data_IF_715240585965
#
_entry.id   IF_715240585965
#
_cell.length_a   1.000
_cell.length_b   1.000
_cell.length_c   1.000
_cell.angle_alpha   90.00
_cell.angle_beta   90.00
_cell.angle_gamma   90.00
#
_symmetry.space_group_name_H-M   'P 1'
#
loop_
_entity.id
_entity.type
_entity.pdbx_description
1 polymer ?
#
# COMPACT_ATOMS: atom_id res chain seq x y z
N UNK A 1 24.89 -6.25 -12.75
CA UNK A 1 24.59 -7.50 -13.12
C UNK A 1 23.04 -7.16 -13.73
N UNK A 2 23.03 -7.32 -15.23
CA UNK A 2 22.00 -5.95 -15.86
C UNK A 2 20.97 -7.35 -16.36
N UNK A 3 21.56 -8.33 -15.80
CA UNK A 3 20.16 -9.65 -15.93
C UNK A 3 19.89 -10.86 -14.66
N UNK A 4 18.73 -11.14 -14.96
CA UNK A 4 18.12 -12.00 -13.76
C UNK A 4 17.81 -13.06 -14.26
N UNK A 5 18.10 -14.25 -13.83
CA UNK A 5 16.87 -15.75 -14.22
C UNK A 5 16.39 -15.83 -13.42
N UNK A 6 14.88 -15.95 -14.10
CA UNK A 6 13.77 -16.79 -13.05
C UNK A 6 12.92 -18.04 -13.68
N UNK A 7 11.89 -18.65 -12.53
CA UNK A 7 11.71 -19.73 -13.31
C UNK A 7 10.49 -18.95 -14.13
N UNK A 8 10.30 -20.30 -14.99
CA UNK A 8 9.66 -20.12 -16.06
C UNK A 8 7.65 -19.97 -15.42
N UNK A 9 7.79 -20.59 -14.32
CA UNK A 9 6.36 -20.60 -13.06
C UNK A 9 6.66 -19.96 -11.85
N UNK A 10 7.31 -19.16 -12.44
CA UNK A 10 7.85 -18.16 -10.92
C UNK A 10 6.31 -16.82 -11.56
N UNK A 11 6.83 -15.89 -10.20
CA UNK A 11 5.50 -14.48 -10.47
C UNK A 11 5.93 -13.65 -11.39
N UNK A 12 5.71 -14.20 -12.42
CA UNK A 12 5.83 -13.36 -14.17
C UNK A 12 4.66 -13.29 -14.37
N UNK A 13 4.22 -12.15 -15.46
CA UNK A 13 3.56 -11.83 -16.26
C UNK A 13 3.81 -11.19 -17.06
N UNK A 14 3.10 -11.23 -18.44
CA UNK A 14 3.82 -10.31 -19.15
C UNK A 14 2.79 -8.83 -18.71
N UNK A 15 4.10 -7.85 -19.31
CA UNK A 15 3.91 -5.95 -18.80
C UNK A 15 2.63 -5.78 -19.75
N UNK A 16 1.48 -4.75 -18.87
CA UNK A 16 1.00 -4.43 -19.02
C UNK A 16 1.61 -3.42 -21.03
N UNK A 17 0.29 -3.57 -21.87
CA UNK A 17 0.64 -2.23 -22.80
C UNK A 17 0.80 -1.21 -23.27
N UNK A 18 0.40 -0.44 -21.60
CA UNK A 18 -0.06 0.96 -21.71
C UNK A 18 1.07 1.73 -20.68
N UNK A 19 2.07 0.56 -20.23
CA UNK A 19 3.25 1.25 -19.57
C UNK A 19 4.61 0.95 -19.79
N UNK A 20 5.35 1.72 -19.79
CA UNK A 20 6.87 1.88 -19.40
C UNK A 20 7.52 0.57 -18.89
N UNK A 21 8.71 -0.04 -19.35
CA UNK A 21 9.13 -0.81 -18.14
C UNK A 21 9.54 -0.50 -17.08
N UNK A 22 9.83 0.92 -16.70
CA UNK A 22 10.38 1.11 -15.16
C UNK A 22 8.77 1.82 -14.80
N UNK A 23 7.91 1.57 -14.95
CA UNK A 23 6.47 2.25 -14.42
C UNK A 23 5.81 0.39 -14.40
N UNK A 24 5.96 -0.73 -15.11
CA UNK A 24 5.67 -2.12 -14.96
C UNK A 24 6.82 -2.47 -13.60
N UNK A 25 8.28 -2.88 -13.34
CA UNK A 25 8.68 -2.77 -13.27
C UNK A 25 8.50 -2.46 -11.22
N UNK A 26 7.95 -1.53 -10.88
CA UNK A 26 7.45 -0.51 -9.79
C UNK A 26 5.83 -1.54 -9.29
N UNK A 27 5.28 -2.26 -10.30
CA UNK A 27 3.59 -3.04 -9.91
C UNK A 27 4.18 -4.69 -8.90
N UNK A 28 4.98 -4.92 -9.46
CA UNK A 28 4.79 -6.72 -8.43
C UNK A 28 5.08 -6.10 -6.21
N UNK A 29 6.13 -5.58 -6.06
CA UNK A 29 5.99 -5.72 -5.11
C UNK A 29 4.67 -4.76 -4.29
N UNK A 30 4.65 -3.82 -4.53
CA UNK A 30 3.66 -2.55 -4.01
C UNK A 30 1.97 -3.17 -4.30
N UNK A 31 2.12 -3.42 -5.01
CA UNK A 31 0.49 -3.87 -5.59
C UNK A 31 0.22 -4.98 -5.52
N UNK A 32 0.83 -6.19 -5.55
CA UNK A 32 0.74 -7.16 -4.73
C UNK A 32 0.53 -7.41 -3.12
N UNK A 33 1.15 -6.37 -2.53
CA UNK A 33 1.19 -6.30 -1.44
C UNK A 33 -0.47 -5.96 -1.08
N UNK A 34 -0.52 -4.80 -1.99
CA UNK A 34 -1.54 -4.04 -1.69
C UNK A 34 -3.29 -5.11 -1.73
N UNK A 35 -3.12 -5.60 -3.02
CA UNK A 35 -4.05 -6.76 -3.08
C UNK A 35 -4.72 -7.76 -2.33
N UNK A 36 -3.38 -8.27 -2.17
CA UNK A 36 -3.71 -9.47 -1.21
C UNK A 36 -3.79 -9.31 0.41
N UNK A 37 -3.24 -8.45 0.97
CA UNK A 37 -4.01 -7.41 1.99
C UNK A 37 -5.54 -7.13 2.38
N UNK A 38 -5.44 -6.61 0.83
CA UNK A 38 -7.17 -5.79 0.89
C UNK A 38 -8.20 -7.40 0.37
N UNK A 39 -7.82 -8.33 -0.09
CA UNK A 39 -8.42 -9.60 -0.32
C UNK A 39 -8.74 -9.84 1.19
N UNK A 40 -7.47 -10.49 1.95
CA UNK A 40 -7.84 -11.14 3.01
C UNK A 40 -8.31 -10.05 4.25
N UNK A 41 -8.12 -8.80 4.18
CA UNK A 41 -9.45 -8.11 4.48
C UNK A 41 -10.71 -7.70 4.45
N UNK A 42 -11.16 -8.47 3.18
CA UNK A 42 -12.27 -8.21 2.59
C UNK A 42 -13.20 -7.28 2.49
N UNK A 43 -12.27 -6.58 1.70
CA UNK A 43 -12.80 -4.97 1.57
C UNK A 43 -14.23 -5.21 0.67
N UNK A 44 -14.94 -4.27 0.88
CA UNK A 44 -16.50 -4.25 0.40
C UNK A 44 -17.14 -3.17 -0.27
N UNK A 45 -17.55 -2.65 -1.01
CA UNK A 45 -18.09 -1.35 -1.15
C UNK A 45 -18.96 -0.68 -0.24
N UNK A 46 -18.97 0.55 0.07
CA UNK A 46 -19.17 1.35 1.10
C UNK A 46 -18.32 1.62 3.00
N UNK A 47 -17.52 0.47 2.97
CA UNK A 47 -16.73 0.17 3.78
C UNK A 47 -15.66 1.49 3.99
N UNK A 48 -15.78 1.70 5.63
CA UNK A 48 -14.57 2.82 5.57
C UNK A 48 -13.31 2.40 5.70
N UNK A 49 -11.96 2.89 5.47
CA UNK A 49 -11.24 2.10 4.76
C UNK A 49 -10.18 3.42 5.28
N UNK A 50 -9.01 3.08 6.69
CA UNK A 50 -7.78 4.22 7.24
C UNK A 50 -6.36 3.66 6.51
N UNK A 51 -6.11 4.18 5.39
CA UNK A 51 -4.71 3.76 5.41
C UNK A 51 -3.12 5.08 5.98
N UNK A 52 -2.54 3.96 6.86
CA UNK A 52 -1.77 5.15 7.21
C UNK A 52 -0.36 4.26 6.34
N UNK A 53 0.56 5.68 5.72
CA UNK A 53 1.31 5.80 4.76
C UNK A 53 1.08 5.54 3.34
N UNK A 54 -0.03 6.16 3.31
CA UNK A 54 -1.03 5.91 1.83
C UNK A 54 -0.48 6.62 0.25
N UNK A 55 0.92 7.27 0.67
CA UNK A 55 1.54 8.07 -0.06
C UNK A 55 2.50 7.09 -0.61
N UNK A 56 2.54 5.57 -0.15
CA UNK A 56 3.78 5.07 0.06
C UNK A 56 3.70 4.21 -1.38
N UNK A 57 4.80 3.28 -1.67
CA UNK A 57 4.97 2.01 -2.63
C UNK A 57 4.40 1.34 -2.85
N UNK A 58 3.37 0.64 -1.30
CA UNK A 58 2.24 -0.20 -1.09
C UNK A 58 0.79 0.97 -0.71
N UNK A 59 1.25 1.87 -0.46
CA UNK A 59 -0.25 2.48 -0.42
C UNK A 59 -0.72 3.61 -0.71
N UNK A 60 -0.14 3.99 -2.07
CA UNK A 60 -0.58 4.48 -3.31
C UNK A 60 -1.16 3.06 -4.41
N UNK A 61 -0.88 1.59 -4.10
CA UNK A 61 -1.70 0.99 -4.65
C UNK A 61 -2.91 0.55 -3.90
N UNK A 62 -2.81 0.46 -2.37
CA UNK A 62 -4.21 0.21 -1.45
C UNK A 62 -4.70 1.41 -1.90
N UNK A 63 -4.86 2.48 -1.68
CA UNK A 63 -5.61 3.94 -2.31
C UNK A 63 -6.67 3.26 -3.41
N UNK A 64 -5.77 3.14 -4.78
CA UNK A 64 -6.61 2.90 -5.98
C UNK A 64 -7.61 1.73 -6.18
N UNK A 65 -6.99 0.36 -5.26
CA UNK A 65 -7.26 -0.73 -5.55
C UNK A 65 -8.84 -0.81 -4.72
N UNK A 66 -8.43 -0.18 -3.11
CA UNK A 66 -9.59 -0.38 -2.44
C UNK A 66 -10.95 0.62 -3.06
N UNK A 67 -10.16 2.20 -3.95
CA UNK A 67 -11.24 2.63 -4.78
C UNK A 67 -12.27 1.97 -5.77
N UNK A 68 -11.34 0.99 -6.23
CA UNK A 68 -11.69 0.22 -7.01
C UNK A 68 -12.88 -0.78 -6.71
N UNK A 69 -12.97 -0.82 -5.31
CA UNK A 69 -13.58 -1.61 -4.72
C UNK A 69 -14.78 -0.62 -4.24
N UNK A 70 -14.98 -0.07 -4.57
CA UNK A 70 -15.63 0.90 -3.94
C UNK A 70 -16.03 1.68 -2.81
N UNK A 71 -14.33 1.12 -1.96
CA UNK A 71 -14.55 2.17 -0.37
C UNK A 71 -14.75 3.33 -0.02
N UNK A 72 -14.72 3.78 0.99
CA UNK A 72 -14.43 4.93 1.33
C UNK A 72 -13.17 5.55 1.72
N UNK A 73 -12.49 6.23 1.84
CA UNK A 73 -11.19 5.89 1.88
C UNK A 73 -10.43 7.28 2.49
N UNK A 74 -9.47 6.81 3.85
CA UNK A 74 -8.77 8.12 4.45
C UNK A 74 -7.42 7.62 4.53
N UNK A 75 -6.61 8.72 3.74
CA UNK A 75 -5.27 8.46 3.62
C UNK A 75 -4.41 8.90 4.61
N UNK A 76 -3.81 8.44 5.06
CA UNK A 76 -2.38 9.61 6.65
C UNK A 76 -1.25 9.70 5.63
N UNK A 77 -0.65 10.87 5.38
CA UNK A 77 0.36 10.88 4.74
C UNK A 77 1.08 12.47 4.62
N UNK A 78 2.19 12.53 4.77
CA UNK A 78 3.03 13.76 4.66
C UNK A 78 1.66 15.23 3.89
N UNK A 79 2.64 16.50 4.48
CA UNK A 79 1.83 17.46 3.32
C UNK A 79 2.10 17.37 2.26
N UNK A 80 3.32 17.04 1.45
CA UNK A 80 3.32 17.48 0.25
C UNK A 80 2.38 15.90 -0.31
N UNK A 81 1.94 15.01 -0.15
CA UNK A 81 1.42 13.57 -0.66
C UNK A 81 -0.14 13.99 -0.65
N UNK A 82 -0.46 15.05 0.43
CA UNK A 82 -2.20 14.85 0.22
C UNK A 82 -2.97 15.10 -1.08
N UNK A 83 -2.17 16.47 -2.11
CA UNK A 83 -2.72 16.25 -3.22
C UNK A 83 -3.14 14.86 -4.12
N UNK A 84 -1.79 13.98 -4.03
CA UNK A 84 -1.63 13.17 -4.93
C UNK A 84 -2.66 11.95 -4.19
N UNK A 85 -2.90 11.86 -2.92
CA UNK A 85 -3.76 10.54 -2.05
C UNK A 85 -4.98 11.30 -3.17
N UNK A 86 -5.63 12.56 -2.62
CA UNK A 86 -6.95 12.64 -3.35
C UNK A 86 -6.99 12.25 -4.81
N UNK A 87 -5.82 12.82 -5.57
CA UNK A 87 -5.37 11.94 -6.87
C UNK A 87 -6.10 10.57 -7.30
N UNK A 88 -5.45 10.19 -6.56
CA UNK A 88 -5.72 8.80 -6.44
C UNK A 88 -6.83 8.00 -5.68
N UNK A 89 -7.97 8.87 -5.22
CA UNK A 89 -9.14 8.47 -5.16
C UNK A 89 -9.77 8.36 -3.41
N UNK A 90 -8.43 8.99 -2.82
CA UNK A 90 -8.72 8.72 -0.93
C UNK A 90 -10.34 10.22 -1.10
N UNK A 91 -10.74 10.03 -0.61
CA UNK A 91 -12.22 10.90 -0.08
C UNK A 91 -11.62 12.14 1.05
N UNK A 92 -11.45 11.08 1.92
CA UNK A 92 -10.03 12.31 2.75
C UNK A 92 -8.72 11.82 3.01
N UNK A 93 -8.13 13.05 2.90
CA UNK A 93 -6.50 13.13 3.43
C UNK A 93 -6.52 13.86 4.98
N UNK A 94 -5.56 12.97 5.62
CA UNK A 94 -5.06 14.03 7.06
C UNK A 94 -3.43 14.03 7.13
N UNK A 95 -3.12 15.16 7.55
CA UNK A 95 -1.80 16.11 7.76
C UNK A 95 -1.01 15.41 8.54
N UNK A 96 -0.39 13.88 9.34
CA UNK A 96 0.44 13.24 10.60
C UNK A 96 0.73 14.74 11.11
N UNK A 97 1.64 15.40 10.32
CA UNK A 97 2.42 16.59 11.00
C UNK A 97 1.52 18.07 12.07
N UNK A 98 -0.10 17.88 11.38
CA UNK A 98 -0.69 19.13 11.69
C UNK A 98 -1.69 18.06 13.10
N UNK A 99 -2.15 16.95 12.99
CA UNK A 99 -3.37 16.10 13.53
C UNK A 99 -2.84 15.12 13.39
N UNK A 100 -3.23 14.87 15.01
CA UNK A 100 -3.29 13.43 15.27
C UNK A 100 -4.80 11.84 15.38
N UNK A 101 -4.57 11.87 14.18
CA UNK A 101 -5.51 10.90 14.01
C UNK A 101 -6.26 10.06 14.38
N UNK A 102 -5.47 10.06 15.57
CA UNK A 102 -6.15 8.75 16.73
C UNK A 102 -6.79 9.29 17.55
N UNK A 103 -7.16 10.76 17.29
CA UNK A 103 -7.98 11.37 18.47
C UNK A 103 -9.39 12.01 17.42
N UNK A 104 -9.28 11.81 16.40
CA UNK A 104 -10.72 12.13 15.44
C UNK A 104 -11.76 12.15 15.72
N UNK A 105 -12.07 10.57 16.77
CA UNK A 105 -13.37 10.25 17.17
C UNK A 105 -13.62 9.23 15.87
N UNK A 106 -13.08 9.30 14.56
CA UNK A 106 -13.87 8.43 13.74
C UNK A 106 -13.48 7.16 13.57
N UNK A 107 -14.12 6.39 13.17
CA UNK A 107 -14.38 4.75 13.33
C UNK A 107 -14.23 4.08 11.83
N UNK A 108 -13.70 2.97 11.64
CA UNK A 108 -12.95 2.58 10.17
C UNK A 108 -13.72 0.88 10.25
N UNK A 109 -14.14 0.22 9.38
CA UNK A 109 -14.58 -1.14 9.39
C UNK A 109 -12.65 -1.83 8.89
N UNK A 110 -11.82 -1.45 8.10
CA UNK A 110 -10.43 -1.80 7.99
C UNK A 110 -9.61 -0.63 8.10
N UNK A 111 -8.30 -0.73 8.85
CA UNK A 111 -7.21 -0.25 9.26
C UNK A 111 -5.83 -0.79 8.26
N UNK A 112 -5.47 -0.21 7.69
CA UNK A 112 -4.00 -0.58 6.98
C UNK A 112 -3.26 0.17 7.33
N UNK A 113 -2.02 -0.44 8.23
CA UNK A 113 -1.15 0.03 8.63
C UNK A 113 0.06 0.06 8.12
N UNK A 114 0.84 0.77 6.83
CA UNK A 114 1.95 0.27 6.48
C UNK A 114 3.01 0.69 7.26
N UNK A 115 2.67 1.62 8.37
CA UNK A 115 3.93 1.85 8.86
C UNK A 115 4.21 1.49 10.46
N UNK A 116 3.36 0.90 10.93
CA UNK A 116 3.38 0.38 11.98
C UNK A 116 3.75 0.86 12.82
N UNK A 117 3.50 2.19 12.90
CA UNK A 117 4.09 3.55 14.14
C UNK A 117 2.96 3.79 15.38
N UNK A 118 1.72 3.03 14.94
CA UNK A 118 0.66 3.41 16.21
C UNK A 118 0.61 2.64 16.75
N UNK A 119 -0.52 2.96 18.36
CA UNK A 119 -0.59 2.19 19.47
C UNK A 119 -1.39 1.00 19.28
N UNK A 120 -1.33 -0.30 19.50
CA UNK A 120 -2.49 -1.17 19.44
C UNK A 120 -3.95 -0.51 20.24
N UNK A 121 -3.47 0.43 21.06
CA UNK A 121 -4.86 0.30 22.16
C UNK A 121 -5.45 1.60 21.14
N UNK A 122 -4.75 2.82 20.28
CA UNK A 122 -5.29 3.86 19.63
C UNK A 122 -5.89 3.28 18.60
N UNK A 123 -5.37 2.10 17.69
CA UNK A 123 -6.34 1.46 16.08
C UNK A 123 -7.14 0.84 17.04
N UNK A 124 -7.17 0.13 18.30
CA UNK A 124 -8.31 -0.65 18.51
C UNK A 124 -9.72 0.23 18.83
N UNK A 125 -9.27 2.19 19.52
CA UNK A 125 -10.54 2.37 19.05
C UNK A 125 -11.22 3.50 18.36
N UNK A 126 -10.17 3.34 17.19
CA UNK A 126 -10.52 3.05 15.39
C UNK A 126 -11.38 2.37 15.14
N UNK A 127 -11.03 1.29 15.39
CA UNK A 127 -11.93 0.54 14.93
C UNK A 127 -13.27 0.15 14.74
N UNK A 128 -14.03 0.26 13.95
CA UNK A 128 -15.44 -0.84 14.22
C UNK A 128 -15.49 -2.11 14.90
N UNK A 129 -16.43 -2.79 15.63
CA UNK A 129 -16.79 -3.57 16.17
C UNK A 129 -16.37 -5.04 14.68
N UNK A 130 -15.89 -5.93 15.06
CA UNK A 130 -15.76 -6.62 14.17
C UNK A 130 -14.92 -6.35 12.65
N UNK A 131 -14.11 -5.34 12.76
CA UNK A 131 -13.51 -4.41 12.04
C UNK A 131 -11.89 -5.26 11.86
N UNK A 132 -11.52 -4.86 10.61
CA UNK A 132 -9.82 -5.55 10.23
C UNK A 132 -8.78 -4.78 10.43
N UNK A 133 -7.72 -5.24 11.13
CA UNK A 133 -6.38 -4.51 11.47
C UNK A 133 -5.30 -5.43 10.42
N UNK A 134 -5.55 -4.40 9.19
CA UNK A 134 -3.89 -4.86 8.31
C UNK A 134 -3.03 -4.56 8.32
N UNK A 135 -1.40 -4.93 8.79
CA UNK A 135 -0.42 -4.88 9.09
C UNK A 135 0.91 -5.55 8.13
N UNK A 136 1.20 -4.36 7.34
CA UNK A 136 2.27 -5.34 5.82
C UNK A 136 3.46 -5.20 7.28
N UNK A 137 4.09 -4.17 7.50
CA UNK A 137 5.37 -4.14 8.83
C UNK A 137 5.02 -5.13 10.23
N UNK A 138 5.48 -6.00 10.32
CA UNK A 138 5.24 -7.23 11.15
C UNK A 138 6.07 -6.98 12.26
N UNK A 139 6.48 -6.45 13.22
CA UNK A 139 7.07 -6.52 14.34
C UNK A 139 6.45 -7.80 15.62
N UNK A 140 7.43 -8.30 16.33
CA UNK A 140 7.70 -9.52 16.98
C UNK A 140 6.19 -8.69 18.70
N UNK A 141 6.39 -7.46 18.68
CA UNK A 141 5.90 -7.07 19.55
C UNK A 141 3.97 -6.84 19.25
N UNK A 142 3.61 -7.08 17.58
CA UNK A 142 2.34 -6.82 17.68
C UNK A 142 1.54 -8.09 17.25
N UNK A 143 2.59 -9.20 16.97
CA UNK A 143 1.91 -10.99 17.42
C UNK A 143 1.44 -11.04 18.66
N UNK A 144 2.15 -10.78 19.92
CA UNK A 144 2.04 -10.91 21.16
C UNK A 144 0.95 -10.01 21.18
N UNK A 145 0.33 -9.02 21.10
CA UNK A 145 -0.45 -8.20 21.43
C UNK A 145 -1.60 -8.58 20.77
N UNK A 146 -1.95 -8.78 19.75
CA UNK A 146 -2.67 -8.79 18.69
C UNK A 146 -3.49 -10.21 19.52
N UNK A 147 -2.96 -11.49 19.41
CA UNK A 147 -3.35 -12.46 20.44
C UNK A 147 -4.28 -12.26 21.84
N UNK A 148 -3.44 -10.87 22.32
CA UNK A 148 -3.89 -10.65 23.69
C UNK A 148 -5.62 -9.56 23.46
N UNK A 149 -6.06 -9.20 22.20
CA UNK A 149 -7.04 -8.43 22.09
C UNK A 149 -7.95 -9.42 21.29
N UNK A 150 -9.34 -8.70 21.17
CA UNK A 150 -10.63 -8.91 20.24
C UNK A 150 -10.43 -8.22 18.95
N UNK A 151 -9.29 -7.76 18.82
CA UNK A 151 -9.23 -7.29 17.35
C UNK A 151 -8.72 -8.38 16.13
N UNK A 152 -9.38 -8.28 15.07
CA UNK A 152 -8.86 -9.31 14.35
C UNK A 152 -7.64 -8.78 13.02
N UNK A 153 -6.80 -8.98 13.64
CA UNK A 153 -5.32 -8.67 13.19
C UNK A 153 -5.21 -9.41 11.80
N UNK A 154 -4.52 -9.20 10.80
CA UNK A 154 -4.55 -9.75 9.61
C UNK A 154 -2.73 -9.28 9.31
N UNK A 155 -2.21 -10.14 9.25
CA UNK A 155 -0.70 -10.45 8.86
C UNK A 155 -0.20 -11.52 7.76
N UNK A 156 0.71 -11.39 7.16
CA UNK A 156 1.41 -12.21 6.46
C UNK A 156 1.91 -11.49 4.67
N UNK A 157 2.61 -12.17 4.52
CA UNK A 157 2.87 -12.04 2.62
C UNK A 157 1.57 -12.49 1.68
N UNK A 158 1.98 -11.55 0.73
CA UNK A 158 0.66 -11.86 -0.29
C UNK A 158 0.59 -12.95 -1.04
N UNK A 159 -0.35 -13.54 -1.55
CA UNK A 159 -0.77 -14.77 -2.53
C UNK A 159 0.79 -14.38 -3.42
N UNK A 160 1.36 -15.54 -3.54
CA UNK A 160 2.66 -15.73 -4.76
C UNK A 160 1.79 -16.71 -6.07
N UNK A 161 0.70 -16.10 -6.17
CA UNK A 161 -0.17 -16.24 -7.60
C UNK A 161 0.01 -15.53 -8.57
N UNK A 162 0.51 -16.03 -9.36
CA UNK A 162 0.54 -14.67 -10.72
C UNK A 162 -0.59 -14.48 -11.51
N UNK A 163 -1.96 -15.25 -11.13
CA UNK A 163 -3.30 -14.33 -11.27
C UNK A 163 -3.20 -13.02 -10.98
N UNK A 164 -2.25 -13.09 -9.47
CA UNK A 164 -2.90 -11.68 -9.27
C UNK A 164 -1.78 -10.20 -10.24
N UNK A 165 -0.43 -10.68 -10.52
CA UNK A 165 -0.38 -9.92 -11.13
C UNK A 165 -1.25 -9.57 -12.54
N UNK A 166 -1.64 -10.80 -13.01
CA UNK A 166 -2.48 -11.03 -14.36
C UNK A 166 -3.94 -9.64 -14.02
N UNK A 167 -4.61 -9.71 -12.79
CA UNK A 167 -5.04 -9.01 -12.24
C UNK A 167 -5.27 -7.75 -12.30
N UNK A 168 -4.07 -7.05 -11.38
CA UNK A 168 -3.38 -5.73 -11.64
C UNK A 168 -2.94 -5.53 -12.92
N UNK A 169 -2.43 -6.16 -14.21
CA UNK A 169 -2.59 -5.93 -15.20
C UNK A 169 -3.79 -5.56 -16.18
N UNK A 170 -4.68 -6.08 -16.00
CA UNK A 170 -5.75 -5.67 -16.20
C UNK A 170 -6.30 -4.33 -15.56
N UNK A 171 -6.25 -4.08 -14.97
CA UNK A 171 -6.83 -3.10 -13.29
C UNK A 171 -5.55 -1.64 -14.37
N UNK A 172 -4.51 -2.04 -14.10
CA UNK A 172 -3.47 -0.57 -15.56
C UNK A 172 -3.99 -0.33 -16.82
N UNK A 173 -4.43 -1.78 -17.51
CA UNK A 173 -4.71 -1.83 -19.09
C UNK A 173 -6.60 -0.97 -18.89
N UNK A 174 -7.10 -1.08 -18.06
CA UNK A 174 -8.49 -0.42 -17.95
C UNK A 174 -8.41 0.70 -17.78
N UNK A 175 -7.15 1.12 -17.31
CA UNK A 175 -7.06 2.60 -16.13
C UNK A 175 -7.40 2.92 -14.63
N UNK A 176 -7.90 2.12 -14.55
CA UNK A 176 -8.66 1.65 -12.81
C UNK A 176 -7.25 2.03 -11.95
N UNK A 177 -6.09 1.90 -12.28
CA UNK A 177 -5.30 1.99 -11.39
C UNK A 177 -3.61 2.17 -12.13
N UNK A 178 -2.90 3.33 -11.83
CA UNK A 178 -1.59 3.67 -11.90
C UNK A 178 -0.62 3.70 -11.34
N UNK A 179 0.97 3.33 -11.55
CA UNK A 179 1.91 3.30 -10.80
C UNK A 179 2.37 4.71 -10.68
N UNK A 180 2.90 5.18 -9.24
CA UNK A 180 3.16 6.40 -8.89
C UNK A 180 4.84 6.16 -9.15
N UNK A 181 5.50 6.85 -9.82
CA UNK A 181 6.87 6.87 -10.00
C UNK A 181 7.41 8.29 -9.15
N UNK A 182 7.88 8.66 -8.33
CA UNK A 182 8.76 10.02 -7.71
C UNK A 182 10.15 10.17 -8.17
N UNK A 183 10.94 8.67 -8.72
CA UNK A 183 12.50 9.26 -8.97
C UNK A 183 12.85 7.78 -10.07
N UNK A 184 13.59 8.01 -10.66
CA UNK A 184 13.81 7.39 -11.69
C UNK A 184 15.85 8.06 -11.46
N UNK A 185 16.50 6.23 -11.16
CA UNK A 185 17.94 6.22 -11.21
C UNK A 185 18.11 5.50 -12.12
N UNK A 186 19.49 5.94 -12.91
CA UNK A 186 20.68 5.00 -13.98
C UNK A 186 21.29 3.93 -12.31
N UNK A 187 21.50 2.95 -12.90
CA UNK A 187 21.90 1.54 -11.84
C UNK A 187 23.20 2.21 -11.77
N UNK A 188 23.58 2.96 -12.37
CA UNK A 188 25.12 3.62 -11.42
C UNK A 188 25.21 4.49 -10.10
N UNK A 189 23.91 4.73 -10.14
CA UNK A 189 22.99 5.59 -8.96
C UNK A 189 22.50 5.12 -7.79
N UNK A 190 22.57 3.21 -7.46
CA UNK A 190 21.88 2.68 -7.23
C UNK A 190 22.08 2.88 -5.56
N UNK A 191 23.29 3.07 -5.00
CA UNK A 191 23.52 3.82 -3.58
C UNK A 191 22.58 5.43 -3.03
N UNK A 192 22.83 6.47 -4.09
CA UNK A 192 22.27 7.65 -3.79
C UNK A 192 20.75 7.05 -4.23
N UNK A 193 19.92 6.06 -4.79
CA UNK A 193 18.72 5.89 -4.90
C UNK A 193 18.32 5.36 -3.58
N UNK A 194 18.88 4.14 -2.49
CA UNK A 194 18.64 3.52 -1.58
C UNK A 194 18.94 5.18 -0.22
N UNK A 195 20.04 5.88 -0.18
CA UNK A 195 20.27 6.74 0.59
C UNK A 195 18.84 8.03 0.51
N UNK A 196 17.98 8.03 -0.93
CA UNK A 196 16.99 8.83 -1.14
C UNK A 196 15.84 8.40 0.17
N UNK A 197 15.69 6.69 -0.02
CA UNK A 197 14.52 5.72 0.07
C UNK A 197 14.78 5.80 1.71
N UNK A 198 15.89 6.18 2.23
CA UNK A 198 16.01 5.60 3.60
C UNK A 198 15.74 7.40 4.14
N UNK A 199 15.58 8.09 3.55
CA UNK A 199 14.93 9.80 4.43
C UNK A 199 13.81 9.21 4.55
N UNK A 200 12.88 8.65 4.11
CA UNK A 200 11.31 8.03 4.40
C UNK A 200 10.12 9.36 3.95
N UNK A 201 11.06 9.80 2.69
CA UNK A 201 10.39 11.27 2.55
C UNK A 201 9.72 11.15 0.86
N UNK A 202 10.20 9.71 -0.03
CA UNK A 202 9.85 9.33 -1.08
C UNK A 202 8.21 9.03 -1.25
N UNK A 203 7.21 9.57 -2.40
CA UNK A 203 6.40 9.25 -2.35
C UNK A 203 5.91 8.32 -3.51
N UNK A 204 5.36 7.26 -3.60
CA UNK A 204 5.41 5.87 -4.72
C UNK A 204 6.67 5.51 -4.62
N UNK A 205 7.27 5.29 -5.70
CA UNK A 205 7.97 4.35 -6.02
C UNK A 205 9.41 5.16 -6.52
N UNK A 206 10.47 4.55 -6.23
CA UNK A 206 11.87 4.67 -6.70
C UNK A 206 12.62 3.54 -7.56
N UNK A 207 12.58 3.74 -9.40
CA UNK A 207 12.69 2.84 -10.06
C UNK A 207 14.45 2.93 -10.60
N UNK A 208 15.07 1.94 -11.33
CA UNK A 208 16.49 1.81 -11.41
C UNK A 208 16.31 1.50 -12.91
N UNK A 209 16.49 2.25 -13.77
CA UNK A 209 17.05 2.26 -15.08
C UNK A 209 18.21 1.19 -15.11
N UNK A 210 18.33 0.13 -15.72
CA UNK A 210 19.35 -0.61 -16.79
C UNK A 210 19.33 -0.99 -17.94
#
# INVERSE_FOLDING_TARGET
MEYICLPEDGELAIKPTNMTYEEAAAVPFGGLEALGYLRKGNIQSGQKVLICGASGSIGTFVVQIAKYYGAEITGVGNPTSLELMKSLGADKVIDYTKEDFTKSGETYDVIFDIVGKSSFSDIKKLLKKNGFYLLSNLRLSHLVRGKRSSMKVIFGAPSEDPKDLVFLKELIEAGKIKTVIDRRYPFEQIAEAHSYVDKGEKTGNVVISV
#
